data_IF_932550295556
#
_entry.id   IF_932550295556
#
_cell.length_a   1.000
_cell.length_b   1.000
_cell.length_c   1.000
_cell.angle_alpha   90.00
_cell.angle_beta   90.00
_cell.angle_gamma   90.00
#
_symmetry.space_group_name_H-M   'P 1'
#
loop_
_entity.id
_entity.type
_entity.pdbx_description
1 polymer ?
#
# COMPACT_ATOMS: atom_id res chain seq x y z
N UNK A 1 26.63 -55.06 -14.44
CA UNK A 1 27.58 -55.35 -14.32
C UNK A 1 28.05 -54.73 -13.57
N UNK A 2 28.39 -54.94 -12.12
CA UNK A 2 29.57 -54.73 -11.71
C UNK A 2 30.71 -53.58 -12.35
N UNK A 3 31.61 -52.80 -10.96
CA UNK A 3 31.84 -53.01 -9.83
C UNK A 3 31.67 -51.92 -8.73
N UNK A 4 31.59 -52.04 -7.67
CA UNK A 4 32.43 -51.92 -6.51
C UNK A 4 33.48 -51.92 -6.44
N UNK A 5 34.22 -51.18 -5.80
CA UNK A 5 36.11 -50.72 -4.66
C UNK A 5 35.90 -50.49 -3.50
N UNK A 6 35.53 -51.17 -2.48
CA UNK A 6 35.59 -50.50 -1.17
C UNK A 6 37.66 -50.50 -0.99
N UNK A 7 37.86 -49.14 -0.33
CA UNK A 7 39.21 -49.30 0.86
C UNK A 7 38.99 -48.62 1.74
N UNK A 8 39.23 -49.22 2.74
CA UNK A 8 39.65 -49.56 4.23
C UNK A 8 40.95 -48.49 4.43
N UNK A 9 40.90 -47.92 5.97
CA UNK A 9 41.47 -47.68 7.15
C UNK A 9 42.87 -47.11 6.62
N UNK A 10 43.61 -46.31 7.88
CA UNK A 10 44.26 -46.27 8.71
C UNK A 10 44.06 -45.39 10.00
N UNK A 11 43.76 -45.66 11.64
CA UNK A 11 43.84 -44.79 12.64
C UNK A 11 45.81 -45.04 12.56
N UNK A 12 46.09 -43.57 13.09
CA UNK A 12 47.26 -43.51 13.98
C UNK A 12 46.83 -42.27 15.00
N UNK A 13 46.78 -43.40 16.02
CA UNK A 13 47.15 -42.32 17.72
C UNK A 13 48.23 -41.25 17.80
N UNK A 14 48.57 -40.73 17.66
CA UNK A 14 49.63 -39.93 18.87
C UNK A 14 49.28 -39.14 19.95
N UNK A 15 49.58 -39.74 21.19
CA UNK A 15 49.91 -38.64 22.18
C UNK A 15 50.67 -38.06 22.73
N UNK A 16 50.06 -36.93 23.44
CA UNK A 16 50.92 -35.97 23.69
C UNK A 16 50.64 -35.37 24.62
N UNK A 17 51.71 -35.08 25.65
CA UNK A 17 50.99 -34.80 27.14
C UNK A 17 50.59 -33.66 27.14
N UNK A 18 49.92 -33.32 28.41
CA UNK A 18 49.10 -31.99 29.22
C UNK A 18 50.44 -31.37 29.95
N UNK A 19 50.25 -30.41 29.63
CA UNK A 19 51.02 -28.83 30.01
C UNK A 19 49.99 -28.23 30.38
N UNK A 20 49.39 -28.07 31.99
CA UNK A 20 48.06 -27.46 33.08
C UNK A 20 49.19 -26.07 32.99
N UNK A 21 49.11 -25.20 31.73
CA UNK A 21 48.65 -23.13 32.80
C UNK A 21 47.90 -23.14 32.91
N UNK A 22 47.64 -22.72 33.99
CA UNK A 22 46.27 -22.25 34.46
C UNK A 22 46.22 -20.41 33.94
N UNK A 23 45.08 -20.06 33.51
CA UNK A 23 44.71 -19.12 32.98
C UNK A 23 44.04 -18.52 33.76
N UNK A 24 44.10 -17.70 34.43
CA UNK A 24 43.16 -16.88 35.49
C UNK A 24 41.89 -16.13 34.38
N UNK A 25 40.83 -16.60 34.77
CA UNK A 25 39.68 -16.10 34.49
C UNK A 25 39.26 -14.52 34.48
N UNK A 26 39.25 -13.75 33.02
CA UNK A 26 38.75 -12.55 32.74
C UNK A 26 38.10 -12.24 33.87
N UNK A 27 38.13 -11.06 34.06
CA UNK A 27 37.66 -9.85 35.20
C UNK A 27 36.17 -9.80 34.46
N UNK A 28 34.95 -10.46 35.85
CA UNK A 28 33.78 -10.28 35.11
C UNK A 28 33.37 -8.85 34.34
N UNK A 29 32.96 -8.92 33.28
CA UNK A 29 32.36 -7.61 32.45
C UNK A 29 31.34 -7.26 33.86
N UNK A 30 31.29 -5.51 33.73
CA UNK A 30 30.42 -5.06 34.56
C UNK A 30 29.14 -5.21 33.69
N UNK A 31 27.57 -4.97 34.60
CA UNK A 31 26.73 -5.52 33.66
C UNK A 31 26.51 -4.24 32.52
N UNK A 32 26.25 -4.46 31.52
CA UNK A 32 25.86 -3.45 30.31
C UNK A 32 24.94 -2.51 31.42
N UNK A 33 25.29 -0.97 31.10
CA UNK A 33 24.28 -0.07 31.03
C UNK A 33 22.99 -0.39 30.57
N UNK A 34 21.73 -0.43 31.23
CA UNK A 34 20.61 -0.72 30.70
C UNK A 34 20.49 0.39 29.53
N UNK A 35 20.57 -0.02 28.09
CA UNK A 35 20.07 1.23 27.06
C UNK A 35 18.92 1.48 27.13
N UNK A 36 18.70 3.10 27.65
CA UNK A 36 17.82 3.95 27.78
C UNK A 36 16.38 3.22 27.53
N UNK A 37 15.82 2.74 28.72
CA UNK A 37 14.37 3.11 28.54
C UNK A 37 13.83 4.52 27.36
N UNK A 38 13.19 4.17 26.24
CA UNK A 38 12.71 5.67 26.04
C UNK A 38 11.90 6.68 26.95
N UNK A 39 11.99 7.69 27.76
CA UNK A 39 11.35 8.37 28.23
C UNK A 39 9.63 7.97 27.88
N UNK A 40 9.21 7.25 28.82
CA UNK A 40 7.12 7.37 29.23
C UNK A 40 7.19 8.73 28.73
N UNK A 41 5.83 8.97 27.64
CA UNK A 41 5.30 9.90 27.35
C UNK A 41 5.30 10.56 28.21
N UNK A 42 5.20 12.47 28.74
CA UNK A 42 4.69 13.14 29.98
C UNK A 42 3.02 13.24 29.94
N UNK A 43 2.50 12.28 29.33
CA UNK A 43 1.35 12.80 28.83
C UNK A 43 0.36 11.74 29.85
N UNK A 44 -1.08 12.17 30.09
CA UNK A 44 -1.63 11.59 30.92
C UNK A 44 -2.25 10.48 30.69
N UNK A 45 -2.15 9.38 31.82
CA UNK A 45 -2.19 8.51 31.54
C UNK A 45 -3.94 7.90 31.57
N UNK A 46 -4.69 7.24 30.66
CA UNK A 46 -6.16 7.20 30.46
C UNK A 46 -6.02 5.58 30.88
N UNK A 47 -7.17 5.24 31.48
CA UNK A 47 -7.94 4.47 32.00
C UNK A 47 -8.56 3.83 30.33
N UNK A 48 -8.05 2.43 30.03
CA UNK A 48 -9.39 2.16 28.60
C UNK A 48 -10.68 2.19 28.89
N UNK A 49 -10.85 1.68 29.85
CA UNK A 49 -12.20 0.97 30.33
C UNK A 49 -13.24 2.10 30.50
N UNK A 50 -12.68 3.60 30.99
CA UNK A 50 -13.53 4.83 30.88
C UNK A 50 -13.26 5.36 29.86
N UNK A 51 -13.61 5.49 28.48
CA UNK A 51 -13.18 5.97 27.18
C UNK A 51 -14.52 5.60 26.88
N UNK A 52 -15.20 6.69 26.66
CA UNK A 52 -16.49 6.81 26.09
C UNK A 52 -16.45 6.92 24.53
N UNK A 53 -16.34 6.17 23.41
CA UNK A 53 -16.26 5.69 22.19
C UNK A 53 -17.29 6.75 21.73
N UNK A 54 -16.99 7.55 20.56
CA UNK A 54 -18.27 7.84 19.64
C UNK A 54 -18.53 7.03 18.53
N UNK A 55 -19.44 6.61 17.92
CA UNK A 55 -19.75 6.13 17.09
C UNK A 55 -19.58 6.79 15.67
N UNK A 56 -18.73 5.56 14.35
CA UNK A 56 -18.67 5.90 13.23
C UNK A 56 -19.49 6.98 12.78
N UNK A 57 -18.80 8.11 12.36
CA UNK A 57 -19.24 8.65 11.34
C UNK A 57 -19.96 8.45 10.05
N UNK A 58 -20.71 8.96 9.03
CA UNK A 58 -21.24 8.67 8.33
C UNK A 58 -20.98 8.01 6.96
N UNK A 59 -20.97 6.80 6.41
CA UNK A 59 -19.92 5.81 6.10
C UNK A 59 -19.58 6.59 4.47
N UNK A 60 -20.48 7.36 3.90
CA UNK A 60 -19.95 8.14 2.31
C UNK A 60 -19.61 9.92 3.07
N UNK A 61 -19.39 10.00 3.92
CA UNK A 61 -19.39 11.41 4.38
C UNK A 61 -17.30 11.95 3.73
N UNK A 62 -17.30 12.27 3.05
CA UNK A 62 -15.67 12.47 2.81
C UNK A 62 -15.38 14.22 3.18
N UNK A 63 -14.18 14.04 3.69
CA UNK A 63 -13.54 15.67 3.80
C UNK A 63 -11.71 14.73 3.49
N UNK A 64 -10.82 15.89 2.86
CA UNK A 64 -9.38 16.29 2.54
C UNK A 64 -8.67 15.41 4.20
N UNK A 65 -8.08 14.56 3.76
CA UNK A 65 -6.98 14.24 4.70
C UNK A 65 -6.24 15.09 5.04
N UNK A 66 -5.46 15.24 6.11
CA UNK A 66 -4.23 15.52 6.42
C UNK A 66 -3.13 15.49 5.60
N UNK A 67 -2.60 16.49 5.59
CA UNK A 67 -0.95 16.74 4.76
C UNK A 67 -0.14 14.93 4.99
N UNK A 68 0.32 14.56 4.22
CA UNK A 68 0.96 12.94 4.63
C UNK A 68 1.85 13.51 6.20
N UNK A 69 1.96 12.76 6.73
CA UNK A 69 2.76 12.42 7.81
C UNK A 69 2.30 13.86 8.98
N UNK A 70 1.09 14.32 8.76
CA UNK A 70 0.57 15.84 9.46
C UNK A 70 -0.02 14.79 11.21
N UNK A 71 -0.88 13.68 10.69
CA UNK A 71 -1.46 13.01 11.77
C UNK A 71 -0.57 12.33 13.08
N UNK A 72 -0.65 13.30 13.97
CA UNK A 72 0.51 12.93 15.26
C UNK A 72 -0.55 12.25 16.11
N UNK A 73 0.13 11.37 16.65
CA UNK A 73 -0.46 10.49 18.03
C UNK A 73 -1.10 11.86 19.56
N UNK A 74 -1.98 11.52 20.04
CA UNK A 74 -2.65 12.17 20.96
C UNK A 74 -1.86 11.60 22.11
N UNK A 75 -1.01 13.06 22.90
CA UNK A 75 -0.50 12.81 23.87
C UNK A 75 -0.95 11.98 25.74
N UNK A 76 -1.37 10.93 25.40
CA UNK A 76 -2.06 10.35 26.29
C UNK A 76 -1.82 8.66 26.33
N UNK A 77 -1.32 7.83 27.31
CA UNK A 77 -1.10 7.04 27.54
C UNK A 77 -1.69 6.03 28.11
N UNK A 78 -2.40 4.69 27.41
CA UNK A 78 -3.25 3.70 28.05
C UNK A 78 -2.50 3.06 29.02
N UNK A 79 -3.66 2.49 29.93
CA UNK A 79 -3.25 1.98 31.11
C UNK A 79 -2.77 0.23 30.83
N UNK A 80 -2.72 0.14 29.89
CA UNK A 80 -2.09 -1.58 29.27
C UNK A 80 -1.33 -1.08 28.01
N UNK A 81 -0.59 -2.01 27.70
CA UNK A 81 -0.01 -2.26 26.22
C UNK A 81 -1.33 -2.23 25.09
N UNK A 82 -1.03 -1.75 24.14
CA UNK A 82 -2.12 -1.86 22.69
C UNK A 82 -1.28 -2.86 21.67
N UNK A 83 -2.05 -3.36 20.83
CA UNK A 83 -1.47 -3.88 19.76
C UNK A 83 -2.46 -3.45 18.09
N UNK A 84 -2.03 -2.87 17.30
CA UNK A 84 -2.79 -2.36 16.04
C UNK A 84 -2.37 -3.30 14.89
N UNK A 85 -3.12 -4.13 14.31
CA UNK A 85 -2.80 -4.92 12.73
C UNK A 85 -2.78 -4.10 11.55
N UNK A 86 -2.10 -4.28 10.85
CA UNK A 86 -2.44 -2.97 9.49
C UNK A 86 -1.76 -4.27 8.34
N UNK A 87 -3.22 -4.86 7.74
CA UNK A 87 -3.16 -5.65 7.08
C UNK A 87 -2.94 -5.08 5.73
N UNK A 88 -1.71 -5.32 4.89
CA UNK A 88 -1.20 -4.81 3.74
C UNK A 88 -0.76 -5.70 2.94
N UNK A 89 -0.32 -5.45 1.76
CA UNK A 89 0.31 -6.32 0.63
C UNK A 89 1.76 -5.85 0.13
N UNK A 90 2.76 -6.74 -0.39
CA UNK A 90 4.00 -6.97 -1.08
C UNK A 90 4.31 -7.33 -2.04
N UNK A 91 2.94 -7.20 -3.00
CA UNK A 91 2.98 -8.20 -3.98
C UNK A 91 3.72 -7.04 -5.38
N UNK A 92 3.85 -5.91 -4.80
CA UNK A 92 4.50 -4.80 -6.34
C UNK A 92 5.26 -3.65 -5.44
N UNK A 93 5.48 -2.60 -6.08
CA UNK A 93 6.31 -1.73 -5.53
C UNK A 93 5.47 -0.25 -4.61
N UNK A 94 4.48 -0.40 -4.83
CA UNK A 94 3.69 0.53 -4.54
C UNK A 94 3.28 0.70 -2.91
N UNK A 95 3.52 -0.71 -2.70
CA UNK A 95 3.01 -1.59 -1.52
C UNK A 95 3.91 -0.48 -0.38
N UNK A 96 5.56 -0.84 -1.12
CA UNK A 96 6.84 0.20 0.27
C UNK A 96 6.63 1.19 0.91
N UNK A 97 5.76 2.53 -0.35
CA UNK A 97 5.83 3.62 1.23
C UNK A 97 4.77 2.99 2.20
N UNK A 98 3.76 2.64 1.55
CA UNK A 98 2.37 2.33 2.67
C UNK A 98 3.43 1.42 3.93
N UNK A 99 4.02 0.50 3.94
CA UNK A 99 4.71 -0.25 4.85
C UNK A 99 5.53 0.79 5.61
N UNK A 100 6.65 1.67 4.73
CA UNK A 100 7.16 2.93 5.70
C UNK A 100 6.30 3.27 6.17
N UNK A 101 4.98 4.01 5.72
CA UNK A 101 4.00 4.74 6.91
C UNK A 101 3.72 4.15 7.90
N UNK A 102 3.22 2.58 7.50
CA UNK A 102 3.33 2.34 8.97
C UNK A 102 3.87 1.89 10.14
N UNK A 103 5.48 1.30 9.72
CA UNK A 103 6.32 1.30 10.26
C UNK A 103 6.80 2.83 10.94
N UNK A 104 6.64 3.99 10.22
CA UNK A 104 6.81 5.13 10.81
C UNK A 104 6.09 5.68 12.16
N UNK A 105 4.35 5.19 12.14
CA UNK A 105 3.50 4.76 12.92
C UNK A 105 3.77 4.03 14.49
N UNK A 106 4.29 3.03 13.88
CA UNK A 106 4.96 2.30 14.97
C UNK A 106 6.45 3.14 15.60
N UNK A 107 6.88 3.54 15.04
CA UNK A 107 7.62 4.16 15.39
C UNK A 107 7.19 5.08 16.85
N UNK A 108 6.33 6.43 16.15
CA UNK A 108 5.62 7.13 16.58
C UNK A 108 4.85 6.85 17.93
N UNK A 109 4.07 5.91 17.78
CA UNK A 109 3.58 4.87 18.82
C UNK A 109 4.27 4.15 20.19
N UNK A 110 5.35 3.53 19.73
CA UNK A 110 5.68 3.17 20.82
C UNK A 110 6.12 3.72 22.29
N UNK A 111 6.62 5.18 22.43
CA UNK A 111 7.01 5.77 23.34
C UNK A 111 5.44 5.37 24.63
N UNK A 112 4.43 5.48 23.51
CA UNK A 112 2.78 5.25 24.64
C UNK A 112 2.82 3.68 24.64
N UNK A 113 3.93 2.79 24.29
CA UNK A 113 3.59 1.14 24.70
C UNK A 113 2.50 0.69 24.24
N UNK A 114 2.47 1.33 22.60
CA UNK A 114 1.88 0.78 21.51
C UNK A 114 2.50 -0.33 20.17
N UNK A 115 2.30 -1.39 19.92
CA UNK A 115 2.64 -2.04 18.80
C UNK A 115 1.87 -1.90 17.59
N UNK A 116 2.47 -1.67 16.82
CA UNK A 116 2.27 -1.73 15.52
C UNK A 116 2.25 -2.77 14.39
N UNK A 117 1.99 -3.80 13.91
CA UNK A 117 2.75 -5.09 13.39
C UNK A 117 1.44 -4.68 11.45
N UNK A 118 2.66 -4.52 10.98
CA UNK A 118 2.56 -4.82 9.87
C UNK A 118 2.42 -6.12 9.02
N UNK A 119 1.02 -6.94 9.19
CA UNK A 119 1.00 -8.33 8.53
C UNK A 119 0.44 -8.46 7.06
N UNK A 120 1.33 -9.49 6.26
CA UNK A 120 0.59 -9.59 4.63
C UNK A 120 -0.12 -10.47 5.08
N UNK A 121 -1.39 -10.93 4.89
CA UNK A 121 -2.04 -12.22 4.59
C UNK A 121 -1.97 -12.74 3.88
N UNK A 122 -1.53 -12.32 2.71
CA UNK A 122 -1.54 -13.24 0.73
C UNK A 122 -1.43 -12.01 -0.18
N UNK A 123 -0.71 -12.64 -1.05
CA UNK A 123 -0.31 -11.70 -2.18
C UNK A 123 -1.48 -11.25 -3.35
N UNK A 124 -2.67 -11.45 -2.58
CA UNK A 124 -4.18 -10.94 -3.60
C UNK A 124 -5.06 -9.93 -2.59
N UNK A 125 -6.02 -9.49 -3.33
CA UNK A 125 -6.84 -8.78 -2.47
C UNK A 125 -8.28 -9.34 -2.36
N UNK A 126 -8.28 -10.70 -1.94
CA UNK A 126 -9.72 -11.34 -2.10
C UNK A 126 -10.01 -11.49 -0.48
N UNK A 127 -11.24 -11.50 -0.59
CA UNK A 127 -11.96 -11.47 1.12
C UNK A 127 -11.61 -12.84 1.85
N UNK A 128 -11.44 -14.12 1.09
CA UNK A 128 -10.76 -15.08 1.77
C UNK A 128 -9.30 -14.69 2.56
N UNK A 129 -8.72 -14.19 2.03
CA UNK A 129 -7.22 -13.68 2.19
C UNK A 129 -7.05 -12.55 3.39
N UNK A 130 -8.20 -11.32 3.24
CA UNK A 130 -8.00 -10.33 4.46
C UNK A 130 -8.96 -10.52 5.22
N UNK A 131 -10.33 -11.72 5.34
CA UNK A 131 -10.96 -12.19 6.00
C UNK A 131 -10.29 -12.91 6.83
N UNK A 132 -9.54 -13.67 6.64
CA UNK A 132 -8.35 -14.78 7.86
C UNK A 132 -7.79 -13.97 8.29
N UNK A 133 -7.15 -13.16 7.42
CA UNK A 133 -6.14 -12.09 8.23
C UNK A 133 -6.75 -11.20 9.47
N UNK A 134 -7.49 -10.81 9.31
CA UNK A 134 -8.75 -10.09 9.95
C UNK A 134 -8.86 -10.93 11.35
N UNK A 135 -9.62 -12.25 11.07
CA UNK A 135 -9.85 -13.27 12.02
C UNK A 135 -8.53 -13.99 12.99
N UNK A 136 -7.48 -13.62 12.29
CA UNK A 136 -5.83 -14.15 12.92
C UNK A 136 -5.94 -12.66 13.84
N UNK A 137 -6.22 -11.73 13.31
CA UNK A 137 -5.82 -10.65 14.21
C UNK A 137 -6.52 -10.25 15.46
N UNK A 138 -7.87 -11.01 15.61
CA UNK A 138 -8.59 -10.61 16.13
C UNK A 138 -8.53 -11.86 17.77
N UNK A 139 -7.91 -13.25 16.72
CA UNK A 139 -7.35 -14.26 17.61
C UNK A 139 -6.15 -14.12 19.00
N UNK A 140 -5.55 -12.90 17.76
CA UNK A 140 -4.41 -12.65 18.53
C UNK A 140 -4.65 -11.25 19.66
N UNK A 141 -5.63 -11.17 19.91
CA UNK A 141 -6.05 -10.11 20.48
C UNK A 141 -5.47 -8.19 20.33
N UNK A 142 -5.47 -8.73 19.12
CA UNK A 142 -5.18 -6.75 18.41
C UNK A 142 -6.20 -5.79 18.95
N UNK A 143 -5.85 -4.80 19.22
CA UNK A 143 -7.10 -3.80 19.99
C UNK A 143 -7.61 -2.83 19.07
N UNK A 144 -6.99 -2.52 17.53
CA UNK A 144 -7.53 -2.28 16.26
C UNK A 144 -7.07 -2.76 15.31
N UNK A 145 -8.23 -2.43 13.62
CA UNK A 145 -7.26 -3.54 13.26
C UNK A 145 -7.52 -2.48 11.69
N UNK A 146 -6.49 -1.74 11.33
CA UNK A 146 -6.21 -1.51 9.75
C UNK A 146 -6.17 -2.10 8.89
N UNK A 147 -7.31 -2.23 7.65
CA UNK A 147 -7.21 -3.54 6.73
C UNK A 147 -7.52 -2.88 5.22
N UNK A 148 -7.29 -3.40 3.85
CA UNK A 148 -7.91 -3.04 2.68
C UNK A 148 -9.03 -3.94 2.38
N UNK A 149 -9.74 -3.35 2.10
CA UNK A 149 -11.65 -4.00 1.59
C UNK A 149 -12.16 -3.88 -0.13
N UNK A 150 -10.69 -4.35 -0.71
CA UNK A 150 -10.93 -4.26 -1.88
C UNK A 150 -12.05 -5.03 -2.90
N UNK A 151 -12.37 -6.18 -1.66
CA UNK A 151 -13.52 -7.25 -2.51
C UNK A 151 -14.87 -7.10 -1.23
N UNK A 152 -15.75 -6.77 -1.74
CA UNK A 152 -16.69 -6.77 -1.24
C UNK A 152 -17.01 -7.80 0.38
N UNK A 153 -16.62 -9.37 -0.25
CA UNK A 153 -16.50 -9.72 0.77
C UNK A 153 -15.99 -9.50 2.24
N UNK A 154 -15.34 -8.66 2.25
CA UNK A 154 -14.44 -8.46 3.64
C UNK A 154 -15.08 -7.17 4.07
N UNK A 155 -16.18 -6.58 3.92
CA UNK A 155 -17.94 -6.39 5.11
C UNK A 155 -17.79 -6.80 6.11
N UNK A 156 -18.19 -8.43 6.01
CA UNK A 156 -19.01 -9.64 6.70
C UNK A 156 -17.93 -9.79 7.87
N UNK A 157 -16.54 -9.66 7.59
CA UNK A 157 -14.88 -9.66 8.78
C UNK A 157 -14.89 -8.48 9.42
N UNK A 158 -15.22 -7.38 8.93
CA UNK A 158 -15.20 -5.63 9.42
C UNK A 158 -16.42 -5.71 10.42
N UNK A 159 -17.32 -5.93 9.92
CA UNK A 159 -18.19 -5.98 11.06
C UNK A 159 -18.28 -6.99 11.84
N UNK A 160 -18.08 -8.06 11.91
CA UNK A 160 -17.68 -9.53 12.87
C UNK A 160 -16.49 -8.36 13.96
N UNK A 161 -15.14 -7.77 13.57
CA UNK A 161 -14.41 -7.47 14.29
C UNK A 161 -14.99 -6.23 15.43
N UNK A 162 -16.13 -4.86 14.25
CA UNK A 162 -16.18 -4.46 15.34
C UNK A 162 -17.42 -4.75 15.84
N UNK A 163 -18.13 -5.88 15.96
CA UNK A 163 -19.08 -6.27 16.70
C UNK A 163 -18.08 -7.27 17.99
N UNK A 164 -16.93 -7.14 17.92
CA UNK A 164 -16.44 -8.15 18.94
C UNK A 164 -15.52 -6.85 19.95
N UNK A 165 -15.82 -5.46 19.20
CA UNK A 165 -15.45 -4.37 20.00
C UNK A 165 -14.18 -3.61 19.80
N UNK A 166 -13.60 -4.06 18.56
CA UNK A 166 -12.78 -4.05 17.81
C UNK A 166 -12.38 -3.01 16.71
N UNK A 167 -12.38 -1.66 16.96
CA UNK A 167 -12.12 -0.80 16.20
C UNK A 167 -11.41 -0.85 14.67
N UNK A 168 -12.47 -0.84 13.08
CA UNK A 168 -11.15 -1.50 12.17
C UNK A 168 -11.73 0.02 11.41
N UNK A 169 -10.18 0.27 10.92
CA UNK A 169 -10.70 1.56 9.69
C UNK A 169 -10.06 0.92 8.26
N UNK A 170 -10.46 1.39 7.27
CA UNK A 170 -9.80 0.69 6.02
C UNK A 170 -9.03 1.33 5.37
N UNK A 171 -8.31 1.05 4.12
CA UNK A 171 -7.02 2.11 3.56
C UNK A 171 -7.01 1.59 2.17
N UNK A 172 -6.69 2.75 1.00
CA UNK A 172 -6.31 2.06 0.25
C UNK A 172 -7.66 1.90 -1.21
N UNK A 173 -8.58 0.46 -0.83
CA UNK A 173 -9.41 0.36 -1.48
C UNK A 173 -10.42 0.06 -0.63
N UNK A 174 -11.75 0.24 -0.59
CA UNK A 174 -12.97 0.30 -0.19
C UNK A 174 -13.72 -0.70 -0.90
N UNK A 175 -14.59 -1.15 -0.01
CA UNK A 175 -15.82 -1.87 -0.80
C UNK A 175 -17.28 -0.80 -1.12
N UNK A 176 -17.69 -0.40 -1.79
CA UNK A 176 -19.16 -0.10 -1.82
C UNK A 176 -20.60 -0.93 -1.16
N UNK A 177 -19.61 -2.26 -0.77
CA UNK A 177 -20.48 -2.61 0.48
C UNK A 177 -20.78 -1.75 1.93
N UNK A 178 -21.57 -1.36 2.08
CA UNK A 178 -21.65 -0.38 3.56
C UNK A 178 -21.60 -1.40 4.70
N UNK A 179 -20.63 -1.11 5.72
CA UNK A 179 -19.90 -1.69 7.01
C UNK A 179 -19.55 -0.79 8.09
N UNK A 180 -19.36 -1.55 9.21
CA UNK A 180 -19.28 -0.63 10.47
C UNK A 180 -18.15 -0.60 10.68
N UNK A 181 -17.12 -0.08 9.77
CA UNK A 181 -15.56 0.36 9.94
C UNK A 181 -15.93 1.59 10.37
N UNK A 182 -14.60 2.31 11.10
CA UNK A 182 -14.99 3.60 11.88
C UNK A 182 -14.57 4.67 10.55
N UNK A 183 -13.52 4.74 9.79
CA UNK A 183 -13.10 5.08 8.82
C UNK A 183 -12.12 4.91 7.36
N UNK A 184 -12.18 5.29 6.55
CA UNK A 184 -11.17 5.24 5.24
C UNK A 184 -10.45 6.09 5.02
N UNK A 185 -9.12 5.47 4.81
CA UNK A 185 -7.89 6.40 4.48
C UNK A 185 -7.33 6.13 2.90
N UNK A 186 -7.96 6.98 2.01
CA UNK A 186 -7.10 7.05 0.30
C UNK A 186 -7.64 7.57 -0.11
N UNK A 187 -7.32 7.68 -1.57
CA UNK A 187 -8.18 8.32 -2.59
C UNK A 187 -8.90 8.47 -3.08
N UNK A 188 -10.00 9.23 -3.97
CA UNK A 188 -11.28 9.00 -4.00
C UNK A 188 -10.72 8.66 -5.82
N UNK A 189 -11.20 7.24 -5.95
CA UNK A 189 -10.86 6.57 -6.86
C UNK A 189 -11.53 6.89 -7.55
N UNK A 190 -12.61 7.17 -8.17
CA UNK A 190 -13.55 7.50 -9.24
C UNK A 190 -13.04 8.57 -10.00
N UNK A 191 -12.69 9.74 -8.56
CA UNK A 191 -12.48 11.22 -9.32
C UNK A 191 -11.02 10.47 -10.06
N UNK A 192 -10.07 10.11 -9.71
CA UNK A 192 -8.55 9.53 -10.48
C UNK A 192 -8.65 8.99 -11.65
N UNK A 193 -9.93 8.42 -11.66
CA UNK A 193 -10.21 8.11 -13.30
C UNK A 193 -10.87 9.19 -14.19
N UNK A 194 -11.67 9.90 -13.38
CA UNK A 194 -11.49 11.38 -14.24
C UNK A 194 -10.57 11.79 -14.28
N UNK A 195 -9.75 12.45 -13.99
CA UNK A 195 -8.65 13.03 -13.95
C UNK A 195 -7.63 12.31 -14.84
N UNK A 196 -7.60 10.88 -14.74
CA UNK A 196 -6.63 9.88 -15.63
C UNK A 196 -7.61 10.38 -17.23
N UNK A 197 -8.56 10.28 -17.40
CA UNK A 197 -9.43 10.37 -18.50
C UNK A 197 -9.06 11.89 -18.86
N UNK A 198 -9.50 12.61 -18.41
CA UNK A 198 -8.96 14.38 -18.84
C UNK A 198 -7.28 14.60 -19.20
N UNK A 199 -6.61 13.94 -18.67
CA UNK A 199 -4.97 14.00 -18.78
C UNK A 199 -4.87 13.19 -20.17
N UNK A 200 -5.35 11.83 -20.65
CA UNK A 200 -5.59 11.50 -21.42
C UNK A 200 -6.22 12.04 -22.97
N UNK A 201 -7.63 12.81 -22.73
CA UNK A 201 -8.33 13.51 -23.70
C UNK A 201 -6.98 15.09 -23.98
N UNK A 202 -6.71 15.84 -23.12
CA UNK A 202 -5.67 16.38 -23.41
C UNK A 202 -4.25 16.11 -23.88
N UNK A 203 -3.75 15.00 -23.60
CA UNK A 203 -2.42 14.47 -24.10
C UNK A 203 -2.19 13.85 -25.59
N UNK A 204 -3.88 13.46 -26.03
CA UNK A 204 -4.10 13.07 -27.84
C UNK A 204 -4.99 13.92 -28.75
N UNK A 205 -5.04 15.26 -27.84
CA UNK A 205 -6.05 16.09 -28.77
C UNK A 205 -7.74 15.82 -28.89
N UNK A 206 -8.45 15.17 -27.81
CA UNK A 206 -9.41 14.68 -27.82
C UNK A 206 -9.82 14.07 -28.76
N UNK A 207 -9.51 13.07 -29.34
CA UNK A 207 -9.60 12.05 -30.28
C UNK A 207 -8.48 10.67 -30.67
N UNK A 208 -9.20 9.60 -30.88
CA UNK A 208 -8.54 8.51 -31.22
C UNK A 208 -8.59 7.74 -30.42
N UNK A 209 -7.52 6.62 -30.65
CA UNK A 209 -8.31 4.54 -30.02
C UNK A 209 -7.38 5.05 -28.61
N UNK A 210 -7.49 4.33 -27.86
CA UNK A 210 -7.26 4.27 -26.51
C UNK A 210 -7.27 2.76 -26.29
N UNK A 211 -6.37 1.89 -25.47
CA UNK A 211 -6.51 0.53 -24.83
C UNK A 211 -6.02 0.92 -23.50
N UNK A 212 -6.80 0.34 -22.36
CA UNK A 212 -6.82 0.40 -20.99
C UNK A 212 -6.46 -0.90 -20.60
N UNK A 213 -5.48 -0.81 -19.50
CA UNK A 213 -4.63 -2.21 -19.14
C UNK A 213 -5.06 -2.14 -17.49
N UNK A 214 -6.10 -2.81 -16.75
CA UNK A 214 -6.68 -2.33 -15.44
C UNK A 214 -5.27 -4.16 -14.67
N UNK A 215 -5.51 -3.79 -13.20
CA UNK A 215 -4.89 -4.47 -13.17
C UNK A 215 -5.79 -5.81 -12.51
N UNK A 216 -7.04 -5.84 -11.97
CA UNK A 216 -8.32 -6.97 -11.53
C UNK A 216 -9.37 -6.28 -11.81
N UNK A 217 -10.14 -6.56 -12.36
CA UNK A 217 -11.82 -6.25 -12.63
C UNK A 217 -12.73 -6.43 -11.03
N UNK A 218 -11.85 -7.29 -10.80
CA UNK A 218 -12.71 -7.78 -9.09
C UNK A 218 -12.19 -6.72 -8.16
N UNK A 219 -11.20 -6.31 -8.21
CA UNK A 219 -10.18 -4.85 -7.25
C UNK A 219 -11.67 -3.48 -7.68
N UNK A 220 -11.86 -3.80 -6.22
CA UNK A 220 -13.18 -1.99 -6.64
C UNK A 220 -12.33 -0.69 -6.90
N UNK A 221 -11.08 -0.58 -6.31
CA UNK A 221 -10.33 0.39 -6.48
C UNK A 221 -10.09 0.59 -8.24
N UNK A 222 -9.56 -0.62 -8.44
CA UNK A 222 -9.37 -0.73 -9.94
C UNK A 222 -10.18 -0.31 -11.43
N UNK A 223 -11.87 -0.54 -10.85
CA UNK A 223 -12.25 -0.29 -11.43
C UNK A 223 -13.15 0.91 -11.15
N UNK A 224 -13.29 1.49 -9.92
CA UNK A 224 -13.63 2.86 -10.17
C UNK A 224 -12.86 3.76 -10.82
N UNK A 225 -11.30 3.33 -11.02
CA UNK A 225 -10.67 4.28 -11.69
C UNK A 225 -10.90 3.89 -13.06
N UNK A 226 -11.33 3.00 -13.24
CA UNK A 226 -11.60 2.51 -14.84
C UNK A 226 -12.88 3.15 -15.15
N UNK A 227 -13.97 3.04 -14.59
CA UNK A 227 -15.26 3.77 -14.57
C UNK A 227 -15.04 4.96 -14.72
N UNK A 228 -14.68 5.72 -14.09
CA UNK A 228 -14.00 7.54 -14.16
C UNK A 228 -13.90 7.72 -15.44
N UNK A 229 -12.57 7.02 -15.43
CA UNK A 229 -12.39 7.25 -16.95
C UNK A 229 -12.71 7.23 -18.40
N UNK A 230 -13.66 6.01 -18.26
CA UNK A 230 -14.13 5.48 -19.13
C UNK A 230 -15.67 6.55 -19.52
N UNK A 231 -16.51 6.81 -18.27
CA UNK A 231 -17.29 7.79 -18.25
C UNK A 231 -17.00 9.24 -18.43
N UNK A 232 -16.12 10.05 -17.89
CA UNK A 232 -15.21 10.86 -18.52
C UNK A 232 -15.07 11.21 -19.39
N UNK A 233 -14.04 10.14 -20.69
CA UNK A 233 -14.10 10.21 -21.94
C UNK A 233 -15.26 10.12 -22.93
N UNK A 234 -16.91 9.41 -22.51
CA UNK A 234 -17.47 9.16 -22.48
C UNK A 234 -18.81 10.62 -22.77
N UNK A 235 -18.15 11.73 -21.84
CA UNK A 235 -19.55 12.88 -21.69
C UNK A 235 -18.63 13.92 -22.55
N UNK A 236 -16.98 13.87 -22.39
CA UNK A 236 -16.37 14.93 -22.68
C UNK A 236 -15.83 14.90 -24.11
N UNK A 237 -15.47 13.59 -24.61
CA UNK A 237 -14.53 13.40 -25.44
C UNK A 237 -15.02 12.32 -26.34
N UNK A 238 -16.42 12.12 -26.98
CA UNK A 238 -17.12 11.10 -27.37
C UNK A 238 -16.13 10.55 -28.77
N UNK A 239 -15.29 11.42 -29.92
CA UNK A 239 -14.23 11.12 -30.75
C UNK A 239 -13.37 10.19 -30.37
N UNK A 240 -13.13 9.81 -28.78
CA UNK A 240 -11.98 9.02 -28.21
C UNK A 240 -12.44 7.17 -28.38
N UNK A 241 -11.90 6.35 -28.62
CA UNK A 241 -12.75 5.02 -28.80
C UNK A 241 -11.88 4.35 -28.00
N UNK A 242 -12.34 3.24 -26.93
CA UNK A 242 -11.83 2.78 -26.33
C UNK A 242 -11.70 1.31 -27.49
N UNK A 243 -10.65 0.82 -27.37
CA UNK A 243 -10.46 -0.82 -28.53
C UNK A 243 -10.52 -1.91 -27.65
N UNK A 244 -10.38 -1.77 -26.26
CA UNK A 244 -10.16 -3.06 -25.73
C UNK A 244 -9.60 -2.14 -24.08
N UNK A 245 -9.76 -3.44 -23.68
CA UNK A 245 -10.12 -4.06 -21.85
C UNK A 245 -9.28 -4.93 -21.63
N UNK A 246 -8.31 -4.90 -20.82
CA UNK A 246 -7.52 -6.23 -20.19
C UNK A 246 -7.06 -5.97 -18.70
N UNK A 247 -6.90 -7.09 -18.29
CA UNK A 247 -6.10 -7.30 -16.98
C UNK A 247 -5.23 -7.94 -17.14
N UNK A 248 -4.00 -7.36 -16.23
CA UNK A 248 -2.21 -7.58 -16.20
C UNK A 248 -1.95 -7.83 -14.79
N UNK A 249 -3.34 -8.46 -14.13
CA UNK A 249 -2.94 -8.71 -12.47
C UNK A 249 -1.50 -8.61 -11.94
N UNK A 250 -1.41 -7.02 -12.13
CA UNK A 250 -0.41 -5.99 -11.00
C UNK A 250 0.90 -6.15 -12.12
N UNK A 251 1.06 -6.79 -13.30
CA UNK A 251 2.22 -7.68 -13.65
C UNK A 251 3.04 -6.33 -14.75
N UNK A 252 4.36 -5.82 -14.40
CA UNK A 252 4.81 -4.94 -15.53
C UNK A 252 4.89 -6.16 -16.91
N UNK A 253 5.61 -7.23 -17.13
CA UNK A 253 5.46 -8.39 -17.99
C UNK A 253 4.26 -8.57 -18.77
N UNK A 254 3.51 -8.48 -17.94
CA UNK A 254 2.26 -8.79 -18.81
C UNK A 254 1.54 -7.67 -19.40
N UNK A 255 1.81 -6.49 -18.41
CA UNK A 255 1.54 -5.28 -18.84
C UNK A 255 2.10 -4.80 -20.53
N UNK A 256 3.59 -5.52 -20.19
CA UNK A 256 4.24 -4.92 -21.43
C UNK A 256 3.88 -5.78 -22.82
N UNK A 257 3.32 -6.89 -22.71
CA UNK A 257 2.72 -7.75 -23.66
C UNK A 257 1.23 -7.03 -24.36
N UNK A 258 0.61 -7.01 -23.41
CA UNK A 258 -0.42 -6.07 -23.28
C UNK A 258 -0.44 -5.10 -24.27
N UNK A 259 0.55 -3.77 -24.36
CA UNK A 259 0.61 -2.96 -24.81
C UNK A 259 0.79 -3.43 -26.05
N UNK A 260 2.08 -4.12 -26.60
CA UNK A 260 2.63 -4.41 -27.47
C UNK A 260 0.97 -5.26 -28.66
N UNK A 261 0.28 -5.95 -27.52
CA UNK A 261 -0.71 -6.39 -28.42
C UNK A 261 -1.73 -4.97 -29.10
N UNK A 262 -1.87 -4.12 -28.11
CA UNK A 262 -2.69 -3.05 -28.31
C UNK A 262 -1.86 -2.34 -29.70
N UNK A 263 -0.75 -1.95 -29.76
CA UNK A 263 0.04 -1.01 -30.48
C UNK A 263 -0.52 -1.96 -32.03
N UNK A 264 -0.45 -3.67 -31.88
CA UNK A 264 -0.23 -4.22 -33.32
C UNK A 264 -1.21 -4.22 -33.86
N UNK A 265 -2.42 -4.65 -33.03
CA UNK A 265 -4.07 -4.54 -33.35
C UNK A 265 -4.27 -3.29 -34.14
N UNK A 266 -3.90 -2.27 -33.92
CA UNK A 266 -4.51 -0.92 -33.80
C UNK A 266 -2.87 0.10 -33.88
N UNK A 267 -2.18 -0.37 -35.20
CA UNK A 267 -1.23 0.94 -35.59
C UNK A 267 -1.70 2.19 -35.71
N UNK A 268 -2.64 2.78 -35.29
CA UNK A 268 -3.19 4.15 -34.94
C UNK A 268 -3.50 4.64 -33.65
N UNK A 269 -3.10 3.30 -32.69
CA UNK A 269 -3.37 3.55 -31.46
C UNK A 269 -2.81 4.80 -30.63
N UNK A 270 -3.76 5.96 -29.80
CA UNK A 270 -3.36 6.83 -30.06
C UNK A 270 -2.84 7.40 -28.34
N UNK A 271 -3.23 6.45 -27.61
CA UNK A 271 -2.91 5.88 -26.21
C UNK A 271 -3.11 4.73 -25.30
N UNK A 272 -2.54 4.35 -23.80
CA UNK A 272 -2.85 3.72 -22.93
C UNK A 272 -2.81 4.32 -21.83
N UNK A 273 -3.66 3.60 -21.29
CA UNK A 273 -4.61 3.85 -19.86
C UNK A 273 -4.13 2.66 -18.87
N UNK A 274 -3.09 2.68 -18.21
CA UNK A 274 -3.13 2.17 -16.67
C UNK A 274 -3.18 1.99 -15.49
N UNK A 275 -4.67 1.42 -15.14
CA UNK A 275 -5.75 2.13 -14.09
C UNK A 275 -4.70 1.29 -12.66
N UNK A 276 -3.96 0.45 -12.79
CA UNK A 276 -3.19 0.03 -11.59
C UNK A 276 -1.58 -0.50 -11.43
N UNK A 277 -1.02 -1.47 -10.90
CA UNK A 277 0.69 -2.15 -10.93
C UNK A 277 0.55 -2.07 -12.36
N UNK A 278 2.00 -2.13 -12.78
CA UNK A 278 2.83 -2.56 -13.94
C UNK A 278 2.51 -0.94 -14.87
N UNK A 279 2.66 0.13 -15.05
CA UNK A 279 2.64 1.06 -15.88
C UNK A 279 3.93 1.12 -16.45
N UNK A 280 5.23 1.21 -16.22
CA UNK A 280 6.12 0.81 -16.54
C UNK A 280 6.65 -0.20 -17.50
N UNK A 281 5.84 -1.29 -17.50
CA UNK A 281 5.88 -2.33 -18.34
C UNK A 281 5.24 -1.62 -20.13
N UNK A 282 3.96 -1.41 -19.75
CA UNK A 282 3.40 -0.77 -21.00
C UNK A 282 3.94 0.59 -21.22
N UNK A 283 4.91 1.16 -20.54
CA UNK A 283 5.84 2.07 -20.68
C UNK A 283 6.79 1.32 -21.44
N UNK A 284 7.43 0.77 -21.25
CA UNK A 284 8.90 0.20 -21.60
C UNK A 284 8.34 -0.44 -23.31
N UNK A 285 7.01 -1.36 -23.29
CA UNK A 285 6.63 -1.59 -25.15
C UNK A 285 6.31 -0.71 -25.73
N UNK A 286 6.14 0.53 -24.91
CA UNK A 286 6.11 1.91 -26.13
C UNK A 286 7.17 2.74 -26.69
N UNK A 287 8.11 2.34 -25.03
CA UNK A 287 9.87 3.16 -26.28
C UNK A 287 10.89 1.83 -26.56
N UNK A 288 10.63 0.52 -26.59
CA UNK A 288 10.88 -0.22 -27.55
C UNK A 288 10.44 -0.42 -28.96
N UNK A 289 8.82 0.15 -28.87
CA UNK A 289 8.19 0.28 -30.46
C UNK A 289 8.88 1.71 -30.80
N UNK A 290 9.27 2.40 -30.74
CA UNK A 290 9.90 3.75 -30.95
C UNK A 290 8.92 4.66 -31.41
N UNK A 291 7.52 4.48 -30.76
CA UNK A 291 6.48 5.04 -30.79
C UNK A 291 6.18 6.33 -29.75
N UNK A 292 7.11 6.11 -28.34
CA UNK A 292 7.39 7.68 -27.28
C UNK A 292 6.59 8.81 -28.41
N UNK A 293 5.66 9.88 -27.52
CA UNK A 293 5.28 10.90 -27.72
C UNK A 293 3.79 10.75 -28.82
N UNK A 294 3.90 9.50 -29.83
CA UNK A 294 2.37 9.20 -30.33
C UNK A 294 1.95 8.30 -29.94
N UNK A 295 2.19 7.40 -28.85
CA UNK A 295 1.21 6.33 -27.89
C UNK A 295 1.32 7.35 -26.53
N UNK A 296 0.52 7.38 -25.77
CA UNK A 296 0.59 8.27 -24.82
C UNK A 296 0.04 7.68 -24.07
N UNK A 297 0.84 7.37 -22.65
CA UNK A 297 0.46 6.80 -21.46
C UNK A 297 0.18 7.39 -20.04
N UNK A 298 -0.91 7.25 -19.74
CA UNK A 298 -0.84 7.67 -18.64
C UNK A 298 -1.16 6.70 -17.51
N UNK A 299 -1.15 6.72 -16.02
CA UNK A 299 -1.01 5.92 -15.03
C UNK A 299 -1.04 6.25 -13.90
N UNK A 300 -0.66 5.39 -12.45
CA UNK A 300 -0.96 5.56 -11.09
C UNK A 300 0.06 5.37 -10.80
N UNK A 301 0.77 5.98 -9.40
CA UNK A 301 1.81 5.75 -8.38
C UNK A 301 3.04 6.83 -8.66
N UNK A 302 3.87 6.60 -7.95
CA UNK A 302 5.29 7.49 -7.85
C UNK A 302 6.24 6.49 -7.71
N UNK A 303 6.01 5.24 -8.22
CA UNK A 303 7.42 4.17 -7.42
C UNK A 303 8.00 4.15 -8.57
N UNK A 304 9.66 4.20 -8.28
CA UNK A 304 10.85 4.54 -9.16
C UNK A 304 10.67 4.34 -10.67
N UNK A 305 10.55 2.74 -10.82
CA UNK A 305 10.55 2.55 -12.45
C UNK A 305 9.47 3.40 -13.25
N UNK A 306 7.91 3.80 -12.78
CA UNK A 306 7.36 4.65 -13.17
C UNK A 306 7.49 5.75 -13.54
N UNK A 307 8.43 6.17 -12.18
CA UNK A 307 8.72 7.95 -12.46
C UNK A 307 10.18 8.20 -13.10
N UNK A 308 10.78 7.05 -13.59
CA UNK A 308 11.67 6.94 -14.36
C UNK A 308 11.35 7.52 -16.02
N UNK A 309 10.20 6.79 -16.33
CA UNK A 309 9.54 6.64 -17.59
C UNK A 309 8.60 7.59 -17.92
N UNK A 310 8.48 8.52 -16.80
CA UNK A 310 7.56 10.43 -16.66
C UNK A 310 8.60 11.23 -16.99
N UNK A 311 9.84 10.76 -16.35
CA UNK A 311 11.20 11.90 -16.37
C UNK A 311 11.67 11.63 -18.28
N UNK A 312 11.72 10.55 -18.60
CA UNK A 312 11.66 10.14 -20.19
C UNK A 312 10.75 11.03 -20.87
N UNK A 313 9.36 11.10 -20.49
CA UNK A 313 8.13 11.65 -21.38
C UNK A 313 7.47 10.38 -22.35
N UNK A 314 7.79 9.57 -21.95
CA UNK A 314 7.32 7.96 -22.39
C UNK A 314 6.07 8.00 -21.69
N UNK A 315 5.99 7.80 -20.28
CA UNK A 315 4.60 8.27 -19.68
C UNK A 315 4.19 9.40 -19.44
N UNK A 316 3.06 10.29 -19.81
CA UNK A 316 2.71 11.22 -20.21
C UNK A 316 2.83 12.14 -19.17
N UNK A 317 1.35 11.05 -18.19
CA UNK A 317 1.07 11.61 -16.36
C UNK A 317 0.85 10.50 -16.16
N UNK A 318 1.12 10.47 -14.66
CA UNK A 318 1.14 9.19 -13.57
C UNK A 318 -0.15 10.39 -12.37
N UNK A 319 -0.52 9.47 -12.14
CA UNK A 319 -1.05 10.15 -11.05
C UNK A 319 -1.13 9.40 -9.33
N UNK A 320 -0.53 10.36 -8.54
CA UNK A 320 -0.51 9.62 -6.71
C UNK A 320 -1.64 9.56 -6.13
N UNK A 321 -1.43 9.05 -5.09
CA UNK A 321 -2.40 8.78 -3.81
C UNK A 321 -2.25 8.72 -2.88
N UNK A 322 -0.95 8.95 -2.11
CA UNK A 322 -0.44 9.33 -1.33
C UNK A 322 -0.62 8.68 -0.50
N UNK A 323 0.49 7.21 -0.39
CA UNK A 323 0.46 6.11 -0.14
C UNK A 323 1.04 5.49 1.13
N UNK A 324 2.18 6.37 1.39
CA UNK A 324 2.71 6.59 3.12
C UNK A 324 1.16 7.24 4.00
N UNK A 325 0.67 8.22 4.10
CA UNK A 325 -0.51 8.61 4.56
C UNK A 325 -1.71 6.92 4.64
N UNK A 326 -1.78 6.29 3.75
CA UNK A 326 -2.57 5.04 3.92
C UNK A 326 -1.82 3.82 4.86
N UNK A 327 -0.77 3.79 4.95
CA UNK A 327 -0.18 3.19 5.94
C UNK A 327 0.18 3.30 7.18
N UNK A 328 0.11 4.86 7.35
CA UNK A 328 0.57 5.79 8.76
C UNK A 328 -0.61 6.41 9.34
N UNK A 329 -1.62 6.98 9.05
CA UNK A 329 -2.89 7.65 9.53
C UNK A 329 -3.51 6.86 9.62
N UNK A 330 -3.96 5.28 9.50
CA UNK A 330 -4.99 4.47 10.11
C UNK A 330 -4.36 3.88 11.35
N UNK A 331 -3.09 3.88 11.53
CA UNK A 331 -2.66 3.50 12.75
C UNK A 331 -2.61 4.38 14.18
N UNK A 332 -2.46 5.76 13.57
CA UNK A 332 -2.35 6.69 14.90
C UNK A 332 -3.39 7.28 14.90
N UNK A 333 -4.74 7.22 14.00
CA UNK A 333 -5.98 7.65 14.20
C UNK A 333 -6.70 6.42 14.88
N UNK A 334 -6.49 5.20 14.39
CA UNK A 334 -7.09 4.03 15.57
C UNK A 334 -6.71 4.03 16.73
N UNK A 335 -5.30 4.62 17.21
CA UNK A 335 -4.42 4.47 18.63
C UNK A 335 -5.60 5.97 19.14
N UNK A 336 -5.80 7.35 18.61
CA UNK A 336 -6.26 7.98 19.13
C UNK A 336 -7.91 8.06 19.90
N UNK A 337 -8.39 7.47 18.81
CA UNK A 337 -9.76 6.79 18.75
C UNK A 337 -9.60 6.10 20.13
N UNK A 338 -8.73 4.98 20.30
CA UNK A 338 -8.49 4.03 21.71
C UNK A 338 -8.62 4.84 22.50
N UNK A 339 -7.61 6.15 22.68
CA UNK A 339 -7.52 6.37 23.99
C UNK A 339 -8.63 7.69 24.39
N UNK A 340 -9.07 8.48 23.20
CA UNK A 340 -9.88 9.75 23.36
C UNK A 340 -11.04 9.14 22.97
N UNK A 341 -11.56 8.39 22.56
CA UNK A 341 -13.11 7.76 22.31
C UNK A 341 -13.63 8.74 20.87
N UNK A 342 -12.90 10.02 20.45
CA UNK A 342 -13.70 10.65 19.61
C UNK A 342 -13.40 10.18 17.88
N UNK A 343 -14.13 10.22 17.66
CA UNK A 343 -13.60 9.21 15.82
C UNK A 343 -13.25 10.46 15.31
N UNK A 344 -12.95 10.26 13.80
CA UNK A 344 -12.30 11.15 12.75
C UNK A 344 -14.09 12.22 12.40
N UNK A 345 -13.95 13.41 11.97
CA UNK A 345 -14.70 14.20 11.83
C UNK A 345 -15.48 13.39 10.50
N UNK A 346 -14.89 12.73 9.48
CA UNK A 346 -15.79 12.19 8.02
C UNK A 346 -14.90 10.37 8.12
N UNK A 347 -16.24 9.85 7.66
CA UNK A 347 -16.28 8.61 7.25
C UNK A 347 -15.16 7.81 6.14
N UNK A 348 -15.11 8.99 5.44
CA UNK A 348 -13.88 9.03 4.16
C UNK A 348 -12.77 10.46 4.27
N UNK A 349 -11.82 9.83 4.68
CA UNK A 349 -10.41 10.61 4.59
C UNK A 349 -9.95 10.72 3.48
N UNK A 350 -9.39 11.68 2.59
CA UNK A 350 -9.61 11.19 1.23
C UNK A 350 -7.87 12.32 1.09
N UNK A 351 -7.16 11.06 0.92
CA UNK A 351 -5.61 11.72 0.41
C UNK A 351 -5.57 12.39 -0.79
N UNK A 352 -4.57 13.36 -1.54
CA UNK A 352 -4.52 14.19 -3.13
C UNK A 352 -4.13 13.23 -3.78
N UNK A 353 -4.83 13.27 -4.94
CA UNK A 353 -4.80 12.86 -6.40
C UNK A 353 -3.99 13.83 -7.06
N UNK A 354 -2.31 13.62 -6.99
CA UNK A 354 -1.75 14.82 -7.57
C UNK A 354 -0.91 14.34 -9.28
N UNK A 355 -1.42 14.97 -9.92
CA UNK A 355 -1.19 14.66 -11.31
C UNK A 355 0.24 15.09 -11.46
N UNK A 356 1.15 14.18 -12.08
CA UNK A 356 2.37 14.40 -12.28
C UNK A 356 2.88 14.08 -13.62
N UNK A 357 3.47 15.21 -14.49
CA UNK A 357 3.96 15.01 -15.62
C UNK A 357 5.42 15.06 -15.52
N UNK A 358 6.00 15.36 -16.54
CA UNK A 358 7.55 15.41 -17.17
C UNK A 358 8.01 17.11 -16.83
N UNK A 359 7.02 17.93 -16.54
CA UNK A 359 7.21 19.48 -16.25
C UNK A 359 7.44 19.61 -14.81
N UNK A 360 6.47 18.87 -13.73
CA UNK A 360 6.25 19.11 -12.89
C UNK A 360 7.06 17.77 -11.52
N UNK A 361 7.64 17.03 -12.49
CA UNK A 361 8.40 15.53 -11.36
C UNK A 361 8.82 16.04 -10.19
N UNK A 362 9.91 17.62 -10.84
CA UNK A 362 10.97 16.95 -9.71
C UNK A 362 10.41 17.53 -8.21
N UNK A 363 8.83 17.97 -7.70
CA UNK A 363 8.27 18.10 -6.93
C UNK A 363 8.04 16.98 -6.12
N UNK A 364 8.10 15.89 -6.89
CA UNK A 364 7.45 14.91 -6.48
C UNK A 364 8.47 13.50 -6.23
N UNK A 365 9.31 13.89 -7.00
CA UNK A 365 10.26 12.34 -6.99
C UNK A 365 11.66 12.70 -7.40
N UNK A 366 12.69 12.77 -6.49
CA UNK A 366 14.15 12.53 -6.45
C UNK A 366 14.50 10.96 -7.08
N UNK A 367 15.46 10.97 -8.41
CA UNK A 367 16.24 9.57 -8.58
C UNK A 367 16.67 9.11 -7.55
N UNK A 368 16.85 8.05 -7.56
CA UNK A 368 17.38 7.48 -6.56
C UNK A 368 19.02 7.60 -7.12
N UNK A 369 19.60 7.43 -6.10
CA UNK A 369 21.17 8.00 -5.54
C UNK A 369 22.08 6.40 -6.86
N UNK A 370 22.85 6.62 -7.99
CA UNK A 370 23.50 5.49 -8.64
C UNK A 370 24.43 4.90 -8.00
#
# INVERSE_FOLDING_TARGET
MKNVIRILSLLALLSLLASCTTVAPPPASAPAADSGAAAAPAGKTVALADVKRQEAPAFDSACTADDEGKVLPVDMAPDRPLKIAVLGLENNPFWIPVKEGAAKAAEELKPYNVTVDWIVPGDNHTAEIFGKGMEGAMAQEYDAIATIAGDAGVAPYIDKAVEAGIPVATFNSETAAPNKRLFFVGADLYKQGEAAGKAMADAIGGKGKVGIITGFFAVEAHELRRQGFVDYLKANNPEIEIVGEVENTDKGDVAYTQAQDFMTANPDLAGIYVTAGGPFGAAAAVEDAGKTGQVKVISFDFVDETMEFVQKGVISATIGQGPFAQGHDPAVRLYNYLVTGEAPECGRLLTEAALVTKDNIDQYWTPPAK
#
